data_IF_467892349113
#
_entry.id   IF_467892349113
#
_cell.length_a   1.000
_cell.length_b   1.000
_cell.length_c   1.000
_cell.angle_alpha   90.00
_cell.angle_beta   90.00
_cell.angle_gamma   90.00
#
_symmetry.space_group_name_H-M   'P 1'
#
loop_
_entity.id
_entity.type
_entity.pdbx_description
1 polymer ?
#
# COMPACT_ATOMS: atom_id res chain seq x y z
N UNK A 1 21.78 16.71 50.01
CA UNK A 1 21.59 16.90 48.54
C UNK A 1 20.10 16.37 48.13
N UNK A 2 19.29 17.16 48.09
CA UNK A 2 17.70 16.65 47.84
C UNK A 2 17.48 16.60 46.48
N UNK A 3 17.43 14.94 46.63
CA UNK A 3 16.50 14.26 45.24
C UNK A 3 15.45 15.14 44.84
N UNK A 4 15.79 15.79 43.69
CA UNK A 4 14.11 16.17 42.75
C UNK A 4 13.91 15.57 42.21
N UNK A 5 12.54 15.01 42.68
CA UNK A 5 11.71 13.94 42.41
C UNK A 5 11.59 13.95 40.69
N UNK A 6 12.14 13.10 39.79
CA UNK A 6 11.93 12.88 38.30
C UNK A 6 10.27 12.55 38.00
N UNK A 7 10.29 13.75 37.29
CA UNK A 7 8.97 14.01 36.75
C UNK A 7 9.14 13.29 35.76
N UNK A 8 8.25 11.85 35.03
CA UNK A 8 7.88 10.98 33.85
C UNK A 8 6.72 11.28 33.38
N UNK A 9 6.64 11.44 32.53
CA UNK A 9 5.27 12.15 31.60
C UNK A 9 4.93 10.36 31.31
N UNK A 10 3.59 9.33 31.23
CA UNK A 10 3.63 8.53 30.62
C UNK A 10 2.05 8.98 30.04
N UNK A 11 1.80 8.19 28.74
CA UNK A 11 0.68 7.43 28.14
C UNK A 11 0.40 6.16 28.62
N UNK A 12 -0.96 6.50 29.18
CA UNK A 12 -2.05 5.56 30.04
C UNK A 12 -3.17 5.07 29.33
N UNK A 13 -3.13 4.21 28.78
CA UNK A 13 -4.72 3.82 28.30
C UNK A 13 -5.14 2.52 29.12
N UNK A 14 -6.10 3.47 29.94
CA UNK A 14 -7.60 2.74 30.70
C UNK A 14 -8.56 2.39 30.12
N UNK A 15 -8.63 2.15 28.77
CA UNK A 15 -9.78 1.24 28.04
C UNK A 15 -9.56 -0.18 28.39
N UNK A 16 -10.99 -0.23 29.23
CA UNK A 16 -11.49 -1.69 29.15
C UNK A 16 -11.25 -2.62 28.51
N UNK A 17 -11.23 -3.97 28.30
CA UNK A 17 -10.83 -4.58 27.06
C UNK A 17 -13.03 -5.57 27.38
N UNK A 18 -13.21 -4.88 28.52
CA UNK A 18 -14.90 -5.67 28.57
C UNK A 18 -15.54 -4.47 28.54
N UNK A 19 -16.82 -4.32 28.03
CA UNK A 19 -18.41 -3.62 28.07
C UNK A 19 -18.66 -3.62 29.12
N UNK A 20 -18.33 -2.52 30.28
CA UNK A 20 -19.14 -2.93 31.15
C UNK A 20 -20.74 -2.78 31.55
N UNK A 21 -21.17 -2.09 31.01
CA UNK A 21 -22.75 -1.67 30.39
C UNK A 21 -23.05 -1.06 29.43
N UNK A 22 -23.82 -0.57 29.11
CA UNK A 22 -24.54 0.22 27.76
C UNK A 22 -24.07 1.32 28.09
N UNK A 23 -24.32 2.24 29.02
CA UNK A 23 -23.73 3.22 29.30
C UNK A 23 -22.07 3.76 29.27
N UNK A 24 -21.27 2.54 29.70
CA UNK A 24 -19.74 2.67 28.85
C UNK A 24 -20.19 2.86 27.26
N UNK A 25 -20.70 1.86 26.63
CA UNK A 25 -20.86 1.31 24.76
C UNK A 25 -21.35 2.94 24.30
N UNK A 26 -22.22 3.74 25.25
CA UNK A 26 -22.59 5.09 24.68
C UNK A 26 -20.97 5.76 24.93
N UNK A 27 -20.92 5.89 25.90
CA UNK A 27 -19.33 6.75 26.02
C UNK A 27 -18.28 6.84 25.12
N UNK A 28 -17.98 5.48 24.93
CA UNK A 28 -17.24 5.00 23.55
C UNK A 28 -17.56 5.19 22.47
N UNK A 29 -18.98 5.28 22.31
CA UNK A 29 -19.07 5.99 21.26
C UNK A 29 -19.16 7.75 20.86
N UNK A 30 -19.76 8.26 21.87
CA UNK A 30 -19.18 9.24 21.85
C UNK A 30 -17.77 10.11 21.58
N UNK A 31 -16.92 9.01 22.07
CA UNK A 31 -15.36 9.61 22.30
C UNK A 31 -14.52 8.96 20.66
N UNK A 32 -15.30 7.67 20.03
CA UNK A 32 -15.07 7.36 18.58
C UNK A 32 -15.65 8.76 17.65
N UNK A 33 -16.55 9.23 17.88
CA UNK A 33 -17.49 9.56 16.97
C UNK A 33 -16.60 11.23 16.83
N UNK A 34 -16.46 12.02 18.43
CA UNK A 34 -15.47 13.34 18.45
C UNK A 34 -13.85 13.22 18.17
N UNK A 35 -13.41 11.58 17.74
CA UNK A 35 -11.96 11.40 16.97
C UNK A 35 -12.24 11.70 15.83
N UNK A 36 -13.11 11.02 15.38
CA UNK A 36 -13.38 11.04 13.54
C UNK A 36 -13.94 12.72 13.46
N UNK A 37 -14.58 13.36 14.35
CA UNK A 37 -14.58 14.61 13.75
C UNK A 37 -13.57 15.75 13.94
N UNK A 38 -12.74 15.52 15.18
CA UNK A 38 -11.72 16.08 14.87
C UNK A 38 -10.45 15.93 13.78
N UNK A 39 -10.42 14.62 13.58
CA UNK A 39 -9.83 14.26 11.91
C UNK A 39 -10.25 14.24 10.48
N UNK A 40 -11.83 14.75 10.26
CA UNK A 40 -12.60 14.50 9.41
C UNK A 40 -12.21 15.39 8.30
N UNK A 41 -11.16 16.72 8.76
CA UNK A 41 -11.10 17.92 8.16
C UNK A 41 -10.08 17.79 7.17
N UNK A 42 -8.56 17.57 7.58
CA UNK A 42 -7.84 17.09 7.28
C UNK A 42 -7.97 15.77 6.87
N UNK A 43 -8.76 14.93 7.08
CA UNK A 43 -8.69 13.10 5.80
C UNK A 43 -9.39 13.68 4.59
N UNK A 44 -10.53 14.91 4.72
CA UNK A 44 -11.15 15.17 3.35
C UNK A 44 -9.72 16.10 2.34
N UNK A 45 -9.04 17.05 3.40
CA UNK A 45 -7.80 17.36 1.98
C UNK A 45 -7.13 16.66 1.42
N UNK A 46 -6.83 15.36 2.52
CA UNK A 46 -6.02 14.25 1.96
C UNK A 46 -6.65 13.54 1.04
N UNK A 47 -7.78 13.56 0.38
CA UNK A 47 -8.38 13.04 -0.47
C UNK A 47 -8.19 13.33 -1.70
N UNK A 48 -7.82 14.57 -1.72
CA UNK A 48 -7.17 15.16 -3.02
C UNK A 48 -5.86 15.12 -3.42
N UNK A 49 -5.46 14.37 -2.28
CA UNK A 49 -3.45 13.78 -2.74
C UNK A 49 -3.69 12.78 -3.76
N UNK A 50 -4.87 12.05 -3.63
CA UNK A 50 -4.77 10.43 -3.87
C UNK A 50 -5.70 10.04 -5.53
N UNK A 51 -4.37 9.77 -6.47
CA UNK A 51 -4.89 9.46 -7.63
C UNK A 51 -5.77 8.33 -7.29
N UNK A 52 -7.04 8.30 -8.57
CA UNK A 52 -8.00 7.62 -8.76
C UNK A 52 -7.52 6.20 -8.80
N UNK A 53 -7.98 5.16 -8.60
CA UNK A 53 -7.95 3.63 -8.67
C UNK A 53 -8.64 3.10 -9.56
N UNK A 54 -8.37 2.30 -10.52
CA UNK A 54 -9.01 1.93 -11.70
C UNK A 54 -8.23 0.33 -11.79
N UNK A 55 -9.27 -0.09 -11.14
CA UNK A 55 -9.17 -1.86 -11.02
C UNK A 55 -10.89 -2.75 -11.05
N UNK A 56 -9.80 -4.15 -11.69
CA UNK A 56 -11.24 -4.56 -11.55
C UNK A 56 -12.05 -4.98 -10.02
N UNK A 57 -13.53 -4.66 -9.42
CA UNK A 57 -14.09 -4.33 -8.74
C UNK A 57 -14.25 -5.55 -8.37
N UNK A 58 -13.77 -6.91 -8.25
CA UNK A 58 -13.29 -8.40 -7.34
C UNK A 58 -12.15 -8.86 -7.87
N UNK A 59 -11.55 -7.58 -7.68
CA UNK A 59 -9.42 -8.30 -8.16
C UNK A 59 -9.16 -8.62 -6.65
N UNK A 60 -8.65 -9.27 -6.48
CA UNK A 60 -7.05 -9.67 -5.16
C UNK A 60 -6.87 -8.73 -4.42
N UNK A 61 -6.47 -7.43 -5.13
CA UNK A 61 -5.49 -5.98 -5.22
C UNK A 61 -6.91 -5.35 -4.61
N UNK A 62 -7.76 -4.96 -4.60
CA UNK A 62 -8.93 -4.29 -4.35
C UNK A 62 -8.79 -3.90 -3.05
N UNK A 63 -9.22 -4.39 -2.11
CA UNK A 63 -9.20 -4.74 -0.31
C UNK A 63 -7.97 -3.86 -0.14
N UNK A 64 -6.71 -4.62 -0.65
CA UNK A 64 -5.29 -4.04 0.11
C UNK A 64 -5.20 -2.59 -0.43
N UNK A 65 -5.64 -2.38 -1.48
CA UNK A 65 -5.65 -0.68 -1.99
C UNK A 65 -6.45 -0.01 -0.88
N UNK A 66 -7.48 0.12 -1.39
CA UNK A 66 -8.62 0.57 -0.60
C UNK A 66 -7.65 0.67 1.36
N UNK A 67 -7.59 -0.43 1.50
CA UNK A 67 -7.07 -0.32 3.19
C UNK A 67 -5.47 0.60 2.91
N UNK A 68 -5.01 0.46 2.10
CA UNK A 68 -3.91 1.53 2.12
C UNK A 68 -4.11 2.88 2.02
N UNK A 69 -5.06 3.27 1.19
CA UNK A 69 -5.49 4.34 0.96
C UNK A 69 -6.42 4.84 2.34
N UNK A 70 -6.53 4.06 3.01
CA UNK A 70 -7.43 4.13 4.36
C UNK A 70 -6.59 4.72 5.61
N UNK A 71 -5.45 4.10 5.47
CA UNK A 71 -4.32 4.20 6.40
C UNK A 71 -3.41 5.64 6.07
N UNK A 72 -3.80 6.25 4.82
CA UNK A 72 -3.22 7.82 4.62
C UNK A 72 -4.19 8.37 5.07
N UNK A 73 -5.64 8.27 4.35
CA UNK A 73 -6.69 9.15 4.62
C UNK A 73 -7.16 9.36 6.04
N UNK A 74 -6.35 8.82 7.06
CA UNK A 74 -7.02 8.41 8.91
C UNK A 74 -5.57 8.85 9.07
N UNK A 75 -4.24 9.21 8.62
CA UNK A 75 -3.13 9.72 9.17
C UNK A 75 -2.36 8.82 10.06
N UNK A 76 -2.91 7.45 9.33
CA UNK A 76 -1.43 6.14 9.70
C UNK A 76 -0.26 6.44 8.57
N UNK A 77 0.22 7.48 8.54
CA UNK A 77 1.62 7.66 7.59
C UNK A 77 2.59 5.96 7.75
N UNK A 78 2.96 6.16 8.87
CA UNK A 78 3.94 5.14 8.89
C UNK A 78 3.46 3.95 8.06
N UNK A 79 2.37 3.40 8.85
CA UNK A 79 1.53 2.13 8.15
C UNK A 79 1.18 2.04 6.99
N UNK A 80 0.54 3.18 6.57
CA UNK A 80 0.32 3.55 4.99
C UNK A 80 1.64 2.97 3.84
N UNK A 81 3.07 3.45 4.34
CA UNK A 81 4.46 3.68 3.61
C UNK A 81 4.70 2.52 3.98
N UNK A 82 5.03 1.49 4.91
CA UNK A 82 4.96 -0.17 4.75
C UNK A 82 3.82 -1.01 4.43
N UNK A 83 2.51 -0.47 4.02
CA UNK A 83 1.36 -1.51 3.41
C UNK A 83 1.76 -1.16 1.58
N UNK A 84 1.36 -0.02 1.47
CA UNK A 84 2.62 0.10 0.13
C UNK A 84 3.63 -0.36 -0.41
N UNK A 85 4.70 -0.71 0.42
CA UNK A 85 5.28 -1.83 0.06
C UNK A 85 5.10 -3.21 0.50
N UNK A 86 4.30 -3.45 0.74
CA UNK A 86 3.84 -5.23 1.02
C UNK A 86 3.14 -5.06 -0.43
N UNK A 87 1.98 -4.45 -0.75
CA UNK A 87 1.09 -4.15 -1.77
C UNK A 87 2.34 -4.53 -3.04
N UNK A 88 2.91 -3.88 -3.05
CA UNK A 88 3.94 -3.77 -4.00
C UNK A 88 4.58 -4.54 -4.46
N UNK A 89 5.43 -5.20 -3.50
CA UNK A 89 6.41 -6.50 -3.50
C UNK A 89 5.52 -7.56 -4.02
N UNK A 90 4.27 -8.08 -3.73
CA UNK A 90 3.42 -8.79 -3.65
C UNK A 90 3.07 -8.62 -5.07
N UNK A 91 2.30 -7.43 -5.95
CA UNK A 91 1.70 -7.41 -6.88
C UNK A 91 2.99 -7.73 -8.03
N UNK A 92 4.35 -7.47 -8.12
CA UNK A 92 5.75 -7.70 -8.54
C UNK A 92 5.98 -9.37 -8.41
N UNK A 93 5.44 -9.94 -7.52
CA UNK A 93 6.03 -11.32 -7.65
C UNK A 93 4.57 -12.28 -7.83
N UNK A 94 3.46 -11.54 -7.63
CA UNK A 94 2.36 -12.21 -8.54
C UNK A 94 2.60 -12.11 -10.17
N UNK A 95 3.26 -10.84 -10.82
CA UNK A 95 3.17 -10.67 -12.30
C UNK A 95 4.09 -11.69 -12.78
N UNK A 96 5.14 -11.69 -12.14
CA UNK A 96 6.22 -13.21 -12.03
C UNK A 96 5.67 -14.43 -12.30
N UNK A 97 5.14 -14.34 -10.65
CA UNK A 97 4.05 -16.12 -11.21
C UNK A 97 3.49 -15.94 -12.36
N UNK A 98 2.84 -15.16 -12.79
CA UNK A 98 1.77 -15.18 -13.72
C UNK A 98 2.63 -15.23 -15.21
N UNK A 99 3.78 -15.11 -15.06
CA UNK A 99 4.57 -15.14 -16.64
C UNK A 99 5.31 -15.75 -16.63
N UNK A 100 5.23 -16.67 -15.70
CA UNK A 100 6.44 -17.64 -15.77
C UNK A 100 6.33 -19.10 -15.91
N UNK A 101 6.47 -19.71 -17.36
CA UNK A 101 6.40 -20.94 -18.02
C UNK A 101 7.79 -21.60 -18.32
N UNK A 102 7.40 -22.59 -17.18
CA UNK A 102 8.84 -24.03 -17.85
C UNK A 102 8.07 -24.85 -18.91
N UNK A 103 9.53 -25.38 -19.83
CA UNK A 103 8.50 -26.23 -20.70
C UNK A 103 9.31 -27.75 -20.38
N UNK A 104 8.31 -28.77 -20.24
CA UNK A 104 8.54 -30.09 -19.79
C UNK A 104 8.32 -30.84 -20.62
N UNK A 105 8.83 -31.56 -21.83
CA UNK A 105 8.57 -32.73 -22.30
C UNK A 105 7.84 -31.77 -23.53
N UNK A 106 8.15 -30.62 -24.33
CA UNK A 106 7.48 -29.68 -25.14
C UNK A 106 6.14 -29.23 -25.09
N UNK A 107 5.87 -29.61 -23.40
CA UNK A 107 4.79 -28.86 -23.04
C UNK A 107 5.13 -27.47 -22.52
N UNK A 108 4.60 -26.51 -22.27
CA UNK A 108 4.53 -25.46 -21.19
C UNK A 108 3.75 -25.42 -20.34
N UNK A 109 4.07 -25.12 -19.15
CA UNK A 109 3.38 -25.75 -18.06
C UNK A 109 3.82 -24.10 -16.63
N UNK A 110 3.16 -23.71 -15.67
CA UNK A 110 3.48 -23.23 -14.82
C UNK A 110 4.16 -24.05 -13.70
N UNK A 111 5.01 -23.74 -13.01
CA UNK A 111 5.72 -23.96 -12.05
C UNK A 111 4.78 -24.24 -10.86
N UNK A 112 4.47 -25.29 -10.06
CA UNK A 112 3.95 -25.52 -8.60
C UNK A 112 4.18 -24.84 -7.91
N UNK A 113 3.21 -23.85 -6.97
CA UNK A 113 2.91 -23.00 -5.90
C UNK A 113 4.83 -23.16 -4.94
N UNK A 114 4.88 -24.57 -4.45
CA UNK A 114 5.63 -25.08 -3.82
C UNK A 114 7.73 -24.76 -4.81
N UNK A 115 7.64 -24.28 -5.72
CA UNK A 115 8.71 -24.54 -6.82
C UNK A 115 8.63 -22.79 -6.60
N UNK A 116 7.60 -21.78 -7.02
CA UNK A 116 7.49 -20.52 -6.57
C UNK A 116 8.36 -20.30 -5.36
N UNK A 117 8.08 -20.77 -3.99
CA UNK A 117 8.02 -20.50 -3.01
C UNK A 117 9.53 -20.54 -2.79
N UNK A 118 10.32 -21.37 -3.13
CA UNK A 118 11.92 -21.58 -4.03
C UNK A 118 12.33 -19.88 -4.17
N UNK A 119 11.81 -19.32 -5.00
CA UNK A 119 12.02 -17.88 -5.57
C UNK A 119 11.49 -16.63 -4.79
N UNK A 120 10.47 -16.91 -3.70
CA UNK A 120 10.09 -15.55 -2.45
C UNK A 120 11.86 -15.28 -1.64
N UNK A 121 12.54 -16.17 -2.11
CA UNK A 121 14.18 -15.85 -1.12
C UNK A 121 15.00 -14.77 -2.50
N UNK A 122 14.48 -14.64 -3.30
CA UNK A 122 14.95 -13.88 -4.71
C UNK A 122 14.77 -12.46 -4.44
N UNK A 123 15.52 -11.40 -3.93
CA UNK A 123 15.30 -10.18 -3.48
C UNK A 123 14.48 -9.76 -5.11
N UNK A 124 13.38 -9.04 -4.24
CA UNK A 124 12.71 -8.51 -4.93
C UNK A 124 12.92 -7.33 -6.65
N UNK A 125 14.13 -6.54 -6.11
CA UNK A 125 14.82 -5.81 -7.53
C UNK A 125 15.22 -6.38 -8.13
N UNK A 126 16.01 -7.88 -8.19
CA UNK A 126 16.24 -8.91 -8.83
C UNK A 126 14.92 -9.34 -9.90
N UNK A 127 13.87 -9.44 -9.51
CA UNK A 127 12.43 -9.99 -9.60
C UNK A 127 12.20 -8.70 -11.39
N UNK A 128 11.75 -7.25 -10.60
CA UNK A 128 11.77 -5.79 -10.76
C UNK A 128 12.94 -6.08 -12.10
N UNK A 129 13.96 -5.80 -11.82
CA UNK A 129 14.82 -6.05 -13.72
C UNK A 129 14.48 -7.02 -13.96
N UNK A 130 14.26 -8.02 -13.75
CA UNK A 130 13.92 -9.50 -14.64
C UNK A 130 12.85 -8.91 -15.78
N UNK A 131 11.82 -8.76 -15.01
CA UNK A 131 10.24 -8.42 -15.79
C UNK A 131 10.26 -7.00 -16.44
N UNK A 132 11.39 -5.63 -16.31
CA UNK A 132 11.70 -4.98 -16.87
C UNK A 132 12.36 -5.61 -18.04
N UNK A 133 13.30 -6.21 -18.40
CA UNK A 133 13.84 -6.75 -19.35
C UNK A 133 13.08 -7.72 -20.37
N UNK A 134 12.20 -7.98 -19.62
CA UNK A 134 10.78 -9.51 -20.08
C UNK A 134 9.76 -8.32 -21.03
N UNK A 135 10.04 -7.03 -20.73
CA UNK A 135 8.76 -6.04 -21.25
C UNK A 135 7.76 -6.82 -20.81
N UNK A 136 7.35 -7.40 -19.44
CA UNK A 136 6.45 -7.56 -18.76
C UNK A 136 5.90 -6.05 -17.39
N UNK A 137 6.50 -5.27 -17.30
CA UNK A 137 7.06 -4.15 -16.40
C UNK A 137 7.43 -3.42 -17.63
N UNK A 138 6.77 -2.00 -17.47
CA UNK A 138 7.31 -1.06 -18.05
C UNK A 138 8.32 0.04 -17.53
N UNK A 139 9.29 0.91 -17.99
CA UNK A 139 10.57 1.40 -17.15
C UNK A 139 10.13 2.19 -16.28
N UNK A 140 9.17 2.98 -15.90
CA UNK A 140 8.12 3.91 -15.25
C UNK A 140 8.11 3.11 -14.25
N UNK A 141 7.33 1.88 -13.95
CA UNK A 141 6.67 1.07 -12.74
C UNK A 141 7.73 0.30 -12.29
N UNK A 142 8.85 -0.08 -12.86
CA UNK A 142 10.09 -1.12 -12.62
C UNK A 142 10.76 0.32 -11.74
N UNK A 143 11.09 1.35 -12.07
CA UNK A 143 11.40 2.13 -11.38
C UNK A 143 10.13 2.73 -9.85
N UNK A 144 8.96 2.66 -9.72
CA UNK A 144 8.58 3.15 -8.63
C UNK A 144 8.38 1.25 -7.94
N UNK A 145 8.39 0.37 -8.55
CA UNK A 145 8.82 -0.56 -7.62
C UNK A 145 10.04 -0.43 -6.67
N UNK A 146 11.19 -0.45 -7.45
CA UNK A 146 12.18 0.15 -6.27
C UNK A 146 12.56 0.91 -5.93
N UNK A 147 12.11 2.47 -6.23
CA UNK A 147 11.82 3.51 -5.24
C UNK A 147 10.64 2.84 -3.91
N UNK A 148 9.99 2.20 -3.85
CA UNK A 148 8.77 2.21 -3.31
C UNK A 148 9.45 0.61 -2.14
N UNK A 149 10.39 -0.05 -2.58
CA UNK A 149 11.02 -0.89 -2.30
C UNK A 149 11.92 -0.34 -1.19
N UNK A 150 13.21 0.58 -1.51
CA UNK A 150 13.92 1.36 -0.32
C UNK A 150 12.94 2.35 0.37
N UNK A 151 12.04 2.90 0.38
CA UNK A 151 11.18 3.61 0.80
C UNK A 151 10.79 3.18 1.92
N UNK A 152 9.94 1.96 1.74
CA UNK A 152 9.37 0.66 2.78
C UNK A 152 10.70 -0.12 3.80
N UNK A 153 11.87 0.08 3.28
CA UNK A 153 13.14 -0.26 4.14
C UNK A 153 13.74 0.96 4.38
N UNK A 154 13.61 1.88 4.34
CA UNK A 154 13.98 3.70 5.06
C UNK A 154 12.85 3.32 6.61
N UNK A 155 11.46 2.50 6.34
CA UNK A 155 10.50 2.86 7.50
C UNK A 155 11.17 1.37 8.27
N UNK A 156 11.53 0.40 8.10
CA UNK A 156 11.67 -0.47 8.38
C UNK A 156 12.96 -0.33 9.77
N UNK A 157 14.06 0.17 8.96
CA UNK A 157 15.06 0.90 9.86
C UNK A 157 15.35 1.57 10.58
N UNK A 158 13.63 2.31 10.99
CA UNK A 158 13.93 3.51 11.53
C UNK A 158 14.60 4.49 10.75
N UNK A 159 14.75 4.87 9.46
CA UNK A 159 15.44 6.21 9.25
C UNK A 159 14.29 6.96 8.55
N UNK A 160 13.45 6.65 8.51
CA UNK A 160 12.07 7.33 7.88
C UNK A 160 11.70 8.47 8.53
N UNK A 161 11.60 9.83 7.60
CA UNK A 161 11.69 11.03 8.49
C UNK A 161 10.50 11.87 8.57
N UNK A 162 9.98 11.89 7.01
CA UNK A 162 9.00 12.96 6.67
C UNK A 162 7.42 12.11 6.61
N UNK A 163 7.04 10.78 7.38
CA UNK A 163 5.69 10.21 7.18
C UNK A 163 4.73 10.38 6.55
N UNK A 164 4.35 11.93 6.53
CA UNK A 164 3.10 12.66 5.74
C UNK A 164 3.29 12.13 4.16
N UNK A 165 4.65 12.88 3.98
CA UNK A 165 5.26 13.19 2.71
C UNK A 165 5.37 12.14 1.50
N UNK A 166 6.67 10.98 2.95
CA UNK A 166 6.73 9.82 2.30
C UNK A 166 5.66 8.62 1.97
N UNK A 167 4.19 8.80 2.66
CA UNK A 167 3.28 8.13 2.52
C UNK A 167 2.33 8.63 1.31
N UNK A 168 2.30 9.76 1.17
CA UNK A 168 2.24 10.51 -0.15
C UNK A 168 2.90 9.99 -1.50
N UNK A 169 4.31 10.22 -1.13
CA UNK A 169 5.34 9.53 -2.53
C UNK A 169 4.53 8.27 -2.24
N UNK A 170 4.34 6.97 -1.68
CA UNK A 170 4.63 6.02 -1.60
C UNK A 170 3.50 5.31 -2.15
N UNK A 171 1.84 6.18 -1.89
CA UNK A 171 0.96 5.72 -2.53
C UNK A 171 1.01 5.71 -3.85
N UNK A 172 1.60 6.91 -4.43
CA UNK A 172 1.84 7.45 -6.09
C UNK A 172 2.48 6.36 -6.33
N UNK A 173 3.49 6.13 -5.96
CA UNK A 173 4.18 4.57 -6.50
C UNK A 173 3.78 3.53 -6.30
N UNK A 174 2.98 3.30 -5.86
CA UNK A 174 2.05 2.17 -5.83
C UNK A 174 1.08 1.93 -6.85
N UNK A 175 0.46 3.26 -7.03
CA UNK A 175 -0.57 3.46 -8.37
C UNK A 175 0.20 3.40 -9.43
N UNK A 176 1.09 4.10 -10.03
CA UNK A 176 2.02 3.99 -11.18
C UNK A 176 2.27 2.30 -11.33
N UNK A 177 2.83 1.58 -10.19
CA UNK A 177 2.86 0.17 -10.70
C UNK A 177 1.38 -0.50 -10.65
N UNK A 178 -0.01 -0.20 -9.76
CA UNK A 178 -1.23 -1.14 -10.35
C UNK A 178 -1.71 -0.35 -11.29
N UNK A 179 -1.27 0.49 -12.23
CA UNK A 179 -1.29 1.09 -13.65
C UNK A 179 -0.75 0.21 -14.68
N UNK A 180 0.15 0.08 -14.54
CA UNK A 180 0.86 -1.06 -15.52
C UNK A 180 0.94 -2.75 -15.28
N UNK A 181 0.36 -3.22 -14.24
CA UNK A 181 0.31 -4.50 -13.46
C UNK A 181 -1.13 -4.79 -13.91
N UNK A 182 -1.84 -4.48 -13.27
CA UNK A 182 -3.37 -4.84 -12.80
C UNK A 182 -4.82 -4.00 -13.46
N UNK A 183 -4.14 -2.73 -13.88
CA UNK A 183 -5.42 -1.94 -14.48
C UNK A 183 -6.00 -1.85 -15.48
N UNK A 184 -6.83 -2.82 -15.98
CA UNK A 184 -7.74 -3.28 -16.80
C UNK A 184 -8.58 -1.79 -17.90
N UNK A 185 -7.66 -0.85 -17.33
CA UNK A 185 -7.80 0.58 -18.37
C UNK A 185 -6.43 0.80 -18.59
N UNK A 186 -5.62 0.45 -19.04
CA UNK A 186 -4.10 1.04 -19.67
C UNK A 186 -4.37 2.28 -20.57
N UNK A 187 -5.65 2.08 -21.54
CA UNK A 187 -6.38 2.80 -22.61
C UNK A 187 -7.60 3.71 -22.12
N UNK A 188 -6.98 3.69 -20.95
CA UNK A 188 -8.39 4.65 -21.22
C UNK A 188 -7.75 5.98 -19.57
N UNK A 189 -8.72 7.17 -19.28
CA UNK A 189 -8.09 7.86 -18.33
C UNK A 189 -9.48 8.51 -18.07
N UNK A 190 -9.27 9.05 -16.66
CA UNK A 190 -10.98 10.07 -16.42
C UNK A 190 -10.94 11.56 -16.27
N UNK A 191 -11.07 11.92 -17.65
CA UNK A 191 -11.69 13.34 -17.69
C UNK A 191 -12.78 13.86 -17.29
N UNK A 192 -13.41 14.73 -15.87
CA UNK A 192 -14.04 15.30 -15.62
C UNK A 192 -15.33 14.41 -15.25
N UNK A 193 -14.71 13.70 -14.53
CA UNK A 193 -15.29 12.22 -13.83
C UNK A 193 -15.71 11.37 -14.99
N UNK A 194 -15.62 11.60 -15.86
CA UNK A 194 -16.11 10.44 -17.19
C UNK A 194 -14.74 9.73 -17.75
N UNK A 195 -15.07 9.00 -17.53
CA UNK A 195 -13.97 7.19 -18.35
C UNK A 195 -14.04 7.67 -20.37
N UNK A 196 -12.80 8.14 -20.53
CA UNK A 196 -12.32 8.24 -21.85
C UNK A 196 -11.09 7.34 -22.41
N UNK A 197 -11.21 7.03 -23.26
CA UNK A 197 -9.96 6.47 -24.22
C UNK A 197 -9.07 7.67 -24.34
N UNK A 198 -7.73 7.17 -23.57
CA UNK A 198 -6.48 7.43 -24.17
C UNK A 198 -6.52 7.84 -25.54
N UNK A 199 -6.16 9.35 -26.50
CA UNK A 199 -5.47 9.39 -27.71
C UNK A 199 -4.82 8.55 -27.99
N UNK A 200 -5.12 7.91 -28.70
CA UNK A 200 -3.70 7.01 -29.60
C UNK A 200 -2.60 8.09 -30.05
N UNK A 201 -1.07 7.37 -29.90
CA UNK A 201 -0.05 8.42 -30.15
C UNK A 201 -0.14 8.19 -32.13
#
# INVERSE_FOLDING_TARGET
MSEQPQIMDVFLDLFSNQPKNDQSREFFRQVLRQRFEDTLTDAVERVWDLPPILVKPHGEYLVLLLETRQLYLTGYFYSCVAMCGIVGERLIKDVFRTSVLIQKGGLAQLPSDTAFDQLERVEVNGIIRFLKEADLLGAEAAKAGDSLSQLRNQYAHARGKAPQSDALKAIKLLHTLVEDTVSVFKEFEIRDGVLVRKATP
#
